data_IF_842384665781
#
_entry.id   IF_842384665781
#
_cell.length_a   1.000
_cell.length_b   1.000
_cell.length_c   1.000
_cell.angle_alpha   90.00
_cell.angle_beta   90.00
_cell.angle_gamma   90.00
#
_symmetry.space_group_name_H-M   'P 1'
#
loop_
_entity.id
_entity.type
_entity.pdbx_description
1 polymer ?
#
# COMPACT_ATOMS: atom_id res chain seq x y z
N UNK A 1 69.05 7.39 -1.47
CA UNK A 1 68.30 8.24 -1.89
C UNK A 1 67.40 8.81 -1.19
N UNK A 2 67.52 9.72 -0.36
CA UNK A 2 66.54 10.09 0.90
C UNK A 2 66.04 11.33 0.25
N UNK A 3 64.52 11.88 1.02
CA UNK A 3 63.53 12.93 0.86
C UNK A 3 64.47 14.47 1.39
N UNK A 4 63.59 15.37 0.55
CA UNK A 4 63.11 16.16 1.04
C UNK A 4 61.93 17.21 0.58
N UNK A 5 60.99 17.46 1.32
CA UNK A 5 59.62 18.25 1.36
C UNK A 5 59.56 19.86 0.04
N UNK A 6 58.50 19.98 -0.47
CA UNK A 6 58.35 21.67 -0.78
C UNK A 6 56.82 21.52 -0.32
N UNK A 7 56.63 22.28 1.00
CA UNK A 7 55.39 22.95 1.83
C UNK A 7 54.96 24.01 1.18
N UNK A 8 53.83 24.05 0.65
CA UNK A 8 52.79 25.49 -0.16
C UNK A 8 52.41 25.73 1.11
N UNK A 9 52.60 26.94 2.06
CA UNK A 9 51.58 27.56 3.02
C UNK A 9 50.64 28.14 2.09
N UNK A 10 49.43 28.46 2.92
CA UNK A 10 47.93 29.52 2.40
C UNK A 10 47.04 28.42 2.33
N UNK A 11 45.62 28.85 2.59
CA UNK A 11 45.47 29.79 3.66
C UNK A 11 44.05 29.46 4.87
N UNK A 12 43.76 29.51 5.30
CA UNK A 12 42.62 29.37 6.64
C UNK A 12 41.82 29.17 5.74
N UNK A 13 40.59 28.05 6.07
CA UNK A 13 39.77 28.37 6.77
C UNK A 13 38.29 27.22 6.63
N UNK A 14 37.93 26.91 8.25
CA UNK A 14 36.75 25.93 8.40
C UNK A 14 36.17 24.64 8.39
N UNK A 15 36.58 24.31 9.66
CA UNK A 15 35.98 22.99 10.55
C UNK A 15 34.42 23.32 9.87
N UNK A 16 33.59 22.27 9.02
CA UNK A 16 32.76 22.07 9.60
C UNK A 16 31.98 20.22 8.86
N UNK A 17 32.20 19.70 10.40
CA UNK A 17 31.62 18.41 10.15
C UNK A 17 29.61 18.23 9.60
N UNK A 18 29.93 17.71 8.54
CA UNK A 18 27.91 17.18 8.61
C UNK A 18 27.83 15.55 9.10
N UNK A 19 27.65 15.15 9.81
CA UNK A 19 27.62 13.82 10.53
C UNK A 19 26.07 13.76 9.62
N UNK A 20 25.76 12.72 9.26
CA UNK A 20 24.51 12.59 8.30
C UNK A 20 24.30 11.50 9.60
N UNK A 21 23.18 12.13 10.22
CA UNK A 21 22.47 11.19 11.28
C UNK A 21 21.49 10.85 10.13
N UNK A 22 21.16 9.72 9.69
CA UNK A 22 20.33 8.83 9.10
C UNK A 22 18.80 8.56 10.30
N UNK A 23 18.27 9.96 10.46
CA UNK A 23 16.99 9.96 11.11
C UNK A 23 16.27 8.68 10.55
N UNK A 24 15.83 7.68 11.15
CA UNK A 24 14.84 6.56 11.69
C UNK A 24 13.56 7.32 11.34
N UNK A 25 13.05 7.78 10.39
CA UNK A 25 11.86 8.47 10.47
C UNK A 25 11.18 7.57 10.25
N UNK A 26 10.66 6.98 11.75
CA UNK A 26 9.35 6.17 12.29
C UNK A 26 8.28 6.98 11.01
N UNK A 27 8.01 6.32 10.16
CA UNK A 27 6.53 6.54 9.51
C UNK A 27 5.60 6.71 10.38
N UNK A 28 4.75 7.65 10.80
CA UNK A 28 3.44 7.43 11.77
C UNK A 28 2.54 6.25 11.07
N UNK A 29 2.16 5.72 11.69
CA UNK A 29 0.84 4.78 11.54
C UNK A 29 -0.04 5.64 11.00
N UNK A 30 -0.76 5.69 9.58
CA UNK A 30 -1.53 7.02 9.50
C UNK A 30 -2.74 6.60 9.96
N UNK A 31 -3.44 7.15 10.88
CA UNK A 31 -4.37 7.14 11.61
C UNK A 31 -5.76 7.24 11.13
N UNK A 32 -6.84 6.18 10.79
CA UNK A 32 -7.67 6.12 9.84
C UNK A 32 -8.05 7.45 9.85
N UNK A 33 -8.35 7.81 8.28
CA UNK A 33 -8.81 9.16 7.52
C UNK A 33 -10.75 9.22 7.99
N UNK A 34 -11.12 10.05 8.10
CA UNK A 34 -12.95 9.85 8.43
C UNK A 34 -13.32 9.56 7.24
N UNK A 35 -12.77 9.82 6.03
CA UNK A 35 -12.95 8.85 4.46
C UNK A 35 -12.79 7.48 4.45
N UNK A 36 -12.11 6.94 5.08
CA UNK A 36 -12.01 5.47 5.55
C UNK A 36 -13.74 4.89 6.20
N UNK A 37 -13.85 6.11 7.31
CA UNK A 37 -14.74 5.89 8.03
C UNK A 37 -16.16 5.94 6.81
N UNK A 38 -16.16 6.45 6.00
CA UNK A 38 -17.08 6.97 4.90
C UNK A 38 -17.50 5.21 3.76
N UNK A 39 -16.58 4.82 3.88
CA UNK A 39 -16.09 3.58 3.17
C UNK A 39 -16.87 2.63 3.52
N UNK A 40 -16.48 2.62 4.65
CA UNK A 40 -16.97 1.27 6.20
C UNK A 40 -18.25 0.96 5.33
N UNK A 41 -18.43 -0.37 5.29
CA UNK A 41 -20.07 -1.38 5.31
C UNK A 41 -20.94 -0.77 6.47
N UNK A 42 -21.93 -0.56 6.31
CA UNK A 42 -22.87 -0.04 7.22
C UNK A 42 -23.47 -1.64 8.33
N UNK A 43 -23.34 -2.47 7.78
CA UNK A 43 -23.50 -3.51 8.53
C UNK A 43 -22.19 -4.29 9.40
N UNK A 44 -21.66 -4.08 8.99
CA UNK A 44 -20.11 -5.29 9.59
C UNK A 44 -19.01 -4.14 9.97
N UNK A 45 -19.02 -2.99 9.38
CA UNK A 45 -17.85 -2.07 9.67
C UNK A 45 -16.98 -1.95 8.71
N UNK A 46 -16.84 -2.93 8.11
CA UNK A 46 -15.63 -3.40 7.29
C UNK A 46 -15.29 -2.61 6.17
N UNK A 47 -14.05 -1.96 5.99
CA UNK A 47 -13.63 -1.26 4.61
C UNK A 47 -13.28 -1.94 3.38
N UNK A 48 -14.11 -1.26 2.37
CA UNK A 48 -13.75 -2.26 0.87
C UNK A 48 -12.22 -2.06 0.86
N UNK A 49 -11.63 -3.25 0.16
CA UNK A 49 -10.63 -2.88 -0.47
C UNK A 49 -10.01 -3.20 -1.73
N UNK A 50 -10.26 -2.70 -2.31
CA UNK A 50 -9.30 -2.99 -4.19
C UNK A 50 -7.76 -2.99 -4.01
N UNK A 51 -7.16 -4.27 -4.46
CA UNK A 51 -5.55 -4.55 -4.45
C UNK A 51 -5.70 -4.94 -5.81
N UNK A 52 -4.89 -3.70 -6.51
CA UNK A 52 -4.21 -4.10 -7.83
C UNK A 52 -2.86 -4.82 -7.75
N UNK A 53 -2.60 -5.58 -8.23
CA UNK A 53 -1.58 -6.86 -8.49
C UNK A 53 -0.79 -6.62 -9.59
N UNK A 54 0.89 -6.46 -9.27
CA UNK A 54 1.57 -6.73 -10.62
C UNK A 54 2.52 -7.81 -10.05
N UNK A 55 2.57 -8.55 -10.97
CA UNK A 55 3.19 -9.94 -10.42
C UNK A 55 4.65 -9.81 -10.83
N UNK A 56 5.96 -10.77 -10.11
CA UNK A 56 5.53 -11.74 -9.04
C UNK A 56 4.92 -11.51 -7.72
N UNK A 57 5.07 -10.12 -7.02
CA UNK A 57 4.97 -10.14 -5.80
C UNK A 57 4.17 -8.79 -5.19
N UNK A 58 4.36 -7.76 -6.42
CA UNK A 58 3.74 -6.29 -5.77
C UNK A 58 2.38 -6.06 -5.51
N UNK A 59 2.17 -5.86 -4.29
CA UNK A 59 0.96 -5.57 -4.03
C UNK A 59 0.36 -4.30 -3.22
N UNK A 60 -1.03 -3.06 -4.63
CA UNK A 60 -1.02 -2.22 -3.55
C UNK A 60 -2.52 -2.57 -3.62
N UNK A 61 -2.59 -1.73 -1.98
CA UNK A 61 -3.83 -1.84 -1.53
C UNK A 61 -4.49 -0.13 -1.32
N UNK A 62 -5.62 -0.14 -1.40
CA UNK A 62 -6.63 1.08 -1.40
C UNK A 62 -8.01 0.92 -1.28
N UNK A 63 -8.78 1.64 0.03
CA UNK A 63 -9.90 1.72 0.37
C UNK A 63 -10.99 2.05 -0.88
N UNK A 64 -11.22 1.23 -1.58
CA UNK A 64 -12.79 1.22 -2.37
C UNK A 64 -13.85 2.01 -2.06
N UNK A 65 -14.29 3.02 -2.66
CA UNK A 65 -15.73 3.34 -2.31
C UNK A 65 -16.42 2.43 -2.20
N UNK A 66 -18.04 2.80 -1.21
CA UNK A 66 -18.99 1.82 -1.03
C UNK A 66 -19.72 1.87 -2.54
N UNK A 67 -19.60 2.72 -3.58
CA UNK A 67 -20.18 1.93 -4.72
C UNK A 67 -19.29 1.50 -5.73
N UNK A 68 -18.30 0.95 -5.53
CA UNK A 68 -17.27 0.32 -6.32
C UNK A 68 -17.57 -1.27 -6.12
N UNK A 69 -17.84 -1.60 -7.64
CA UNK A 69 -17.82 -2.84 -7.70
C UNK A 69 -16.91 -3.79 -7.92
N UNK A 70 -16.81 -5.33 -8.22
CA UNK A 70 -15.85 -5.89 -8.98
C UNK A 70 -15.49 -5.01 -10.13
N UNK A 71 -16.00 -4.56 -10.89
CA UNK A 71 -15.50 -4.30 -12.52
C UNK A 71 -14.81 -2.84 -12.09
N UNK A 72 -15.28 -2.31 -11.57
CA UNK A 72 -14.61 -0.68 -10.81
C UNK A 72 -13.15 -1.56 -10.71
N UNK A 73 -13.12 -1.91 -9.46
CA UNK A 73 -11.59 -2.11 -9.31
C UNK A 73 -10.89 -3.33 -10.30
N UNK A 74 -11.47 -3.79 -10.92
CA UNK A 74 -10.74 -4.38 -11.98
C UNK A 74 -10.25 -3.26 -13.14
N UNK A 75 -10.92 -2.37 -13.63
CA UNK A 75 -10.61 -1.03 -14.66
C UNK A 75 -9.34 -0.56 -13.97
N UNK A 76 -10.02 -0.03 -12.71
CA UNK A 76 -8.87 0.76 -11.99
C UNK A 76 -7.11 -0.24 -11.52
N UNK A 77 -7.19 -1.01 -11.38
CA UNK A 77 -6.45 -2.24 -11.46
C UNK A 77 -5.41 -2.20 -13.15
N UNK A 78 -6.20 -2.01 -14.06
CA UNK A 78 -5.74 -2.10 -15.73
C UNK A 78 -5.38 -0.38 -15.64
N UNK A 79 -5.46 0.21 -15.20
CA UNK A 79 -5.74 1.91 -15.05
C UNK A 79 -4.20 1.85 -14.62
N UNK A 80 -3.99 1.45 -13.72
CA UNK A 80 -2.60 1.03 -12.93
C UNK A 80 -1.31 0.33 -12.91
N UNK A 81 -1.71 -0.24 -14.33
CA UNK A 81 -1.02 -1.25 -14.88
C UNK A 81 -0.83 -2.76 -14.38
N UNK A 82 -1.40 -2.83 -13.31
CA UNK A 82 -1.67 -4.36 -13.24
C UNK A 82 -2.16 -5.70 -14.38
N UNK A 83 -1.54 -6.66 -14.14
CA UNK A 83 -1.99 -7.89 -15.07
C UNK A 83 -3.50 -8.58 -14.20
N UNK A 84 -3.36 -8.42 -12.39
CA UNK A 84 -3.66 -8.92 -11.78
C UNK A 84 -4.86 -8.04 -10.81
N UNK A 85 -5.83 -8.23 -9.78
CA UNK A 85 -6.34 -7.70 -9.21
C UNK A 85 -7.28 -8.50 -7.69
N UNK A 86 -7.30 -8.18 -6.84
CA UNK A 86 -7.82 -8.90 -5.86
C UNK A 86 -8.69 -7.74 -4.97
N UNK A 87 -9.93 -8.85 -4.35
CA UNK A 87 -10.64 -7.80 -3.60
C UNK A 87 -10.69 -8.60 -2.38
N UNK A 88 -10.69 -7.09 -1.09
CA UNK A 88 -10.59 -7.95 0.03
C UNK A 88 -11.69 -6.97 1.00
N UNK A 89 -11.80 -7.51 2.29
CA UNK A 89 -12.29 -6.54 3.20
C UNK A 89 -11.42 -6.02 4.41
N UNK A 90 -11.39 -5.17 5.29
CA UNK A 90 -10.81 -4.92 6.48
C UNK A 90 -11.68 -4.55 7.46
N UNK A 91 -11.77 -4.70 8.75
CA UNK A 91 -12.43 -5.15 9.56
C UNK A 91 -12.06 -4.05 10.88
N UNK A 92 -12.39 -3.18 11.04
CA UNK A 92 -11.97 -1.67 12.22
C UNK A 92 -11.58 -2.10 13.24
N UNK A 93 -13.57 -3.08 13.94
CA UNK A 93 -13.62 -3.63 14.78
C UNK A 93 -13.86 -5.39 14.99
N UNK A 94 -12.52 -5.63 16.19
CA UNK A 94 -11.97 -7.34 15.76
C UNK A 94 -11.77 -7.54 17.25
N UNK A 95 -12.61 -8.14 17.69
CA UNK A 95 -12.57 -8.72 19.13
C UNK A 95 -11.17 -9.81 19.18
N UNK A 96 -10.56 -10.12 19.90
CA UNK A 96 -8.83 -10.56 20.14
C UNK A 96 -8.92 -12.26 19.18
N UNK A 97 -10.20 -12.48 18.62
CA UNK A 97 -10.01 -13.71 17.56
C UNK A 97 -11.07 -13.74 16.30
N UNK A 98 -11.42 -12.56 16.25
CA UNK A 98 -11.99 -12.49 14.89
C UNK A 98 -10.68 -11.77 13.91
N UNK A 99 -11.16 -12.04 12.53
CA UNK A 99 -10.18 -12.17 11.57
C UNK A 99 -10.18 -10.66 11.06
N UNK A 100 -9.38 -10.13 11.10
CA UNK A 100 -8.66 -8.06 10.76
C UNK A 100 -8.97 -7.91 9.34
N UNK A 101 -8.82 -9.44 8.74
CA UNK A 101 -9.14 -8.63 7.02
C UNK A 101 -9.64 -10.57 6.23
N UNK A 102 -10.19 -10.04 5.19
CA UNK A 102 -10.63 -11.51 4.65
C UNK A 102 -10.10 -10.87 2.60
N UNK A 103 -9.92 -11.53 2.33
CA UNK A 103 -9.48 -11.85 0.96
C UNK A 103 -10.34 -12.65 -0.29
N UNK A 104 -10.43 -12.00 -1.27
CA UNK A 104 -11.18 -13.00 -2.26
C UNK A 104 -10.01 -13.84 -3.27
N UNK A 105 -9.85 -14.06 -4.13
CA UNK A 105 -9.05 -14.74 -4.90
C UNK A 105 -8.31 -14.13 -5.94
N UNK A 106 -7.06 -14.13 -6.13
CA UNK A 106 -6.48 -12.75 -6.92
C UNK A 106 -6.94 -13.59 -8.20
N UNK A 107 -7.11 -12.77 -9.66
CA UNK A 107 -8.00 -12.60 -10.91
C UNK A 107 -7.44 -11.93 -11.78
N UNK A 108 -6.77 -12.69 -13.00
CA UNK A 108 -6.26 -12.02 -13.99
C UNK A 108 -7.12 -11.05 -14.91
N UNK A 109 -7.06 -9.77 -14.99
CA UNK A 109 -7.91 -8.90 -16.10
C UNK A 109 -8.42 -9.32 -17.15
N UNK A 110 -7.15 -10.04 -18.04
CA UNK A 110 -7.25 -10.33 -19.22
C UNK A 110 -8.57 -11.64 -19.49
N UNK A 111 -8.82 -12.08 -17.97
CA UNK A 111 -9.33 -13.39 -17.69
C UNK A 111 -11.22 -13.01 -16.87
N UNK A 112 -10.98 -11.82 -16.57
CA UNK A 112 -12.05 -10.97 -15.26
C UNK A 112 -13.58 -11.15 -16.27
N UNK A 113 -13.70 -10.62 -17.53
CA UNK A 113 -15.01 -10.52 -17.91
C UNK A 113 -15.46 -11.79 -18.73
N UNK A 114 -14.49 -13.35 -18.12
CA UNK A 114 -15.32 -14.45 -18.20
C UNK A 114 -15.29 -15.09 -16.65
N UNK A 115 -14.94 -14.24 -15.83
CA UNK A 115 -14.77 -15.04 -14.23
C UNK A 115 -16.24 -14.12 -13.54
N UNK A 116 -17.10 -15.26 -13.15
CA UNK A 116 -17.94 -15.17 -12.32
C UNK A 116 -17.49 -13.93 -11.24
N UNK A 117 -17.90 -12.62 -10.70
CA UNK A 117 -17.23 -12.20 -9.50
C UNK A 117 -17.20 -12.78 -8.41
N UNK A 118 -16.10 -13.24 -7.86
CA UNK A 118 -15.91 -13.95 -6.38
C UNK A 118 -15.42 -12.88 -5.25
N UNK A 119 -16.31 -12.34 -4.55
CA UNK A 119 -15.73 -11.42 -3.59
C UNK A 119 -15.51 -11.93 -2.59
N UNK A 120 -14.85 -11.61 -1.44
CA UNK A 120 -14.20 -12.04 -0.43
C UNK A 120 -15.68 -12.88 0.93
N UNK A 121 -14.63 -13.75 1.83
CA UNK A 121 -16.11 -14.41 2.33
C UNK A 121 -15.19 -13.82 3.89
N UNK A 122 -16.03 -12.91 5.21
CA UNK A 122 -17.43 -13.08 4.53
C UNK A 122 -17.71 -11.54 3.66
N UNK A 123 -18.47 -11.04 3.28
CA UNK A 123 -18.75 -10.35 2.05
C UNK A 123 -18.61 -9.40 2.75
N UNK A 124 -17.96 -8.30 2.38
CA UNK A 124 -18.39 -6.78 3.69
C UNK A 124 -18.99 -5.69 2.13
N UNK A 125 -19.95 -5.96 1.27
CA UNK A 125 -20.38 -4.97 0.31
C UNK A 125 -19.70 -5.16 -1.16
N UNK A 126 -18.97 -6.28 -1.56
CA UNK A 126 -17.95 -6.46 -2.84
C UNK A 126 -19.32 -7.19 -3.72
#
# INVERSE_FOLDING_TARGET
MNAFLSTRPGSRRAILSVLLAASLTSVPARGQTPESALNADDGTGAVKVCAPVAMPRWRSMIPAPKTWTFLDCMGFSGEMGASHFQLGCLFANVTPHAQKYAWGPVVAIEKAALAKPQPPMPNCGW
#
